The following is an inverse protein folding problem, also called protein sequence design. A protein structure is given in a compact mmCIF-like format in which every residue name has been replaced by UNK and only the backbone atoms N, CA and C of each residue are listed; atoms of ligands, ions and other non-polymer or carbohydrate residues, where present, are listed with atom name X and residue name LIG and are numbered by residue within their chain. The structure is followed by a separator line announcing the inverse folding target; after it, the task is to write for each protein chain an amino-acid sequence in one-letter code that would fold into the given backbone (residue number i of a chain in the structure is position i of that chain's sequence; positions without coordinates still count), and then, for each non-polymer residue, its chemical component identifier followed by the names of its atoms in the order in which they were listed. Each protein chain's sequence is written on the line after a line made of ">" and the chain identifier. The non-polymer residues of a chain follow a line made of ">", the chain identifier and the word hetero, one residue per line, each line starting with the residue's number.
data_IF_991587639045
#
_entry.id   IF_991587639045
#
_cell.length_a   1.000
_cell.length_b   1.000
_cell.length_c   1.000
_cell.angle_alpha   90.00
_cell.angle_beta   90.00
_cell.angle_gamma   90.00
#
_symmetry.space_group_name_H-M   'P 1'
#
loop_
_entity.id
_entity.type
_entity.pdbx_description
1 polymer ?
#
# COMPACT_ATOMS: atom_id res chain seq x y z
N UNK A 1 5.66 30.30 -7.95
CA UNK A 1 5.73 28.92 -7.40
C UNK A 1 4.32 29.41 -6.91
N UNK A 2 3.02 28.69 -7.30
CA UNK A 2 1.84 29.27 -6.51
C UNK A 2 2.05 28.31 -4.86
N UNK A 3 1.66 29.14 -4.03
CA UNK A 3 2.14 28.66 -2.32
C UNK A 3 0.72 28.08 -2.44
N UNK A 4 0.63 26.97 -2.33
CA UNK A 4 -0.71 26.08 -1.86
C UNK A 4 -0.65 26.12 -0.46
N UNK A 5 -0.19 26.97 0.33
CA UNK A 5 -0.89 27.61 1.84
C UNK A 5 0.29 29.07 1.78
N UNK A 6 0.52 29.51 3.01
CA UNK A 6 1.43 30.31 3.67
C UNK A 6 2.25 30.16 4.63
N UNK A 7 2.64 29.03 4.60
CA UNK A 7 3.68 28.07 5.48
C UNK A 7 4.97 28.06 4.70
N UNK A 8 6.02 27.94 5.41
CA UNK A 8 7.07 28.30 4.68
C UNK A 8 7.54 27.43 4.03
N UNK A 9 8.56 27.14 2.61
CA UNK A 9 9.21 26.44 2.02
C UNK A 9 9.80 25.40 2.60
N UNK A 10 8.79 24.10 1.93
CA UNK A 10 9.62 22.89 2.84
C UNK A 10 11.00 22.60 2.49
N UNK A 11 11.77 23.03 2.18
CA UNK A 11 13.32 23.38 2.41
C UNK A 11 13.93 24.20 3.23
N UNK A 12 12.94 25.01 4.20
CA UNK A 12 13.45 26.14 4.75
C UNK A 12 12.64 25.28 6.37
N UNK A 13 11.74 24.49 6.21
CA UNK A 13 11.02 23.67 7.28
C UNK A 13 12.33 22.38 7.52
N UNK A 14 12.78 21.73 6.38
CA UNK A 14 13.88 20.79 6.77
C UNK A 14 14.88 21.31 7.37
N UNK A 15 15.06 22.36 7.05
CA UNK A 15 16.45 23.29 7.28
C UNK A 15 16.18 23.84 9.00
N UNK A 16 15.27 24.61 9.10
CA UNK A 16 14.83 25.16 10.86
C UNK A 16 14.74 23.75 11.75
N UNK A 17 13.97 22.53 11.11
CA UNK A 17 13.93 21.73 12.38
C UNK A 17 14.86 20.57 12.16
N UNK A 18 16.27 20.69 11.55
CA UNK A 18 17.62 19.95 11.04
C UNK A 18 16.84 18.23 10.49
N UNK A 19 16.35 18.19 9.61
CA UNK A 19 15.18 17.51 9.20
C UNK A 19 16.09 16.25 7.81
N UNK A 20 17.49 15.56 7.93
CA UNK A 20 18.48 15.55 7.46
C UNK A 20 17.82 14.17 7.31
N UNK A 21 16.91 13.41 5.65
CA UNK A 21 16.91 12.17 5.58
C UNK A 21 17.34 11.33 5.88
N UNK A 22 16.90 10.23 6.92
CA UNK A 22 17.59 8.69 7.45
C UNK A 22 17.24 7.43 6.41
N UNK A 23 18.71 6.92 5.81
CA UNK A 23 18.70 6.19 5.19
C UNK A 23 17.54 4.80 6.15
N UNK A 24 18.24 4.44 7.13
CA UNK A 24 17.40 3.69 8.04
C UNK A 24 16.06 3.60 7.67
N UNK A 25 15.37 4.81 7.77
CA UNK A 25 14.24 5.00 7.49
C UNK A 25 13.69 5.14 6.08
N UNK A 26 14.20 5.14 5.31
CA UNK A 26 13.77 5.04 3.72
C UNK A 26 13.49 6.35 3.20
N UNK A 27 13.55 7.70 4.23
CA UNK A 27 13.39 8.34 3.66
C UNK A 27 13.95 9.31 2.37
N UNK A 28 12.86 9.76 1.77
CA UNK A 28 12.80 10.25 0.38
C UNK A 28 12.03 11.44 0.10
N UNK A 29 12.09 12.82 0.46
CA UNK A 29 11.46 13.87 0.92
C UNK A 29 10.74 14.26 -0.19
N UNK A 30 9.59 15.24 -0.88
CA UNK A 30 9.22 15.77 -1.53
C UNK A 30 8.97 16.99 -1.28
N UNK A 31 9.23 17.79 -2.19
CA UNK A 31 9.39 19.39 -2.13
C UNK A 31 9.01 20.13 -2.87
N UNK A 32 8.64 19.85 -3.59
CA UNK A 32 7.38 20.01 -5.09
C UNK A 32 6.39 20.09 -4.42
N UNK A 33 5.64 20.99 -4.37
CA UNK A 33 4.17 21.40 -3.76
C UNK A 33 3.16 21.56 -4.53
N UNK A 34 3.85 21.10 -5.96
CA UNK A 34 3.02 21.39 -7.53
C UNK A 34 3.01 19.52 -7.59
N UNK A 35 4.00 18.91 -7.20
CA UNK A 35 3.85 17.68 -7.33
C UNK A 35 3.01 16.86 -6.37
N UNK A 36 3.15 17.18 -5.34
CA UNK A 36 2.40 17.05 -3.79
C UNK A 36 1.16 16.75 -4.04
N UNK A 37 0.51 18.10 -4.75
CA UNK A 37 -0.55 18.58 -4.99
C UNK A 37 -1.36 17.65 -5.92
N UNK A 38 -0.79 17.16 -7.49
CA UNK A 38 -1.21 16.89 -8.22
C UNK A 38 -1.20 15.17 -7.77
N UNK A 39 -0.32 14.74 -6.45
CA UNK A 39 -0.67 13.31 -5.83
C UNK A 39 -1.62 13.23 -4.70
N UNK A 40 -1.99 14.85 -4.25
CA UNK A 40 -3.51 14.81 -3.47
C UNK A 40 -4.51 15.03 -3.99
N UNK A 41 -4.73 15.40 -5.04
CA UNK A 41 -5.68 15.47 -6.54
C UNK A 41 -6.13 14.25 -7.03
N UNK A 42 -4.76 13.40 -7.29
CA UNK A 42 -5.03 11.97 -7.55
C UNK A 42 -6.24 10.66 -6.81
N UNK A 43 -6.07 11.21 -5.24
CA UNK A 43 -6.64 10.58 -4.46
C UNK A 43 -8.37 10.98 -4.89
N UNK A 44 -8.84 11.59 -5.89
CA UNK A 44 -9.97 12.23 -6.01
C UNK A 44 -10.46 13.27 -5.13
N UNK A 45 -12.03 13.62 -5.67
CA UNK A 45 -12.29 15.09 -4.48
C UNK A 45 -12.15 14.44 -3.28
N UNK A 46 -11.63 15.50 -2.21
CA UNK A 46 -11.40 14.90 -0.81
C UNK A 46 -12.36 15.91 0.26
N UNK A 47 -13.29 16.50 -0.53
CA UNK A 47 -14.26 17.27 0.49
C UNK A 47 -15.07 16.27 1.02
N UNK A 48 -15.26 16.40 2.26
CA UNK A 48 -15.67 15.31 3.17
C UNK A 48 -15.05 14.03 3.75
N UNK A 49 -13.96 14.02 3.18
CA UNK A 49 -12.96 12.72 3.11
C UNK A 49 -11.70 12.99 4.36
N UNK A 50 -12.21 11.91 5.30
CA UNK A 50 -10.84 11.51 6.08
C UNK A 50 -9.64 10.90 5.40
N UNK A 51 -8.77 11.74 5.21
CA UNK A 51 -7.14 11.10 4.70
C UNK A 51 -6.21 10.39 5.38
N UNK A 52 -6.00 8.54 5.58
CA UNK A 52 -4.73 8.50 6.51
C UNK A 52 -3.69 8.88 5.52
N UNK A 53 -2.63 9.31 5.94
CA UNK A 53 -1.13 9.39 5.66
C UNK A 53 0.01 8.52 6.25
N UNK A 54 0.51 8.15 5.74
CA UNK A 54 1.89 7.19 6.33
C UNK A 54 2.81 7.64 6.40
N UNK A 55 3.69 8.22 6.93
CA UNK A 55 5.21 8.93 6.44
C UNK A 55 5.08 9.72 5.88
N UNK A 56 4.35 11.23 6.85
CA UNK A 56 4.04 12.32 6.23
C UNK A 56 5.47 13.09 6.09
N UNK A 57 6.19 12.43 6.88
CA UNK A 57 7.90 13.28 7.30
C UNK A 57 7.52 15.00 7.14
N UNK A 58 8.59 15.56 6.99
CA UNK A 58 8.34 16.96 6.97
C UNK A 58 6.76 17.62 6.86
N UNK A 59 5.56 16.71 6.39
CA UNK A 59 4.26 17.49 5.95
C UNK A 59 4.15 18.09 4.30
N UNK A 60 4.97 17.16 3.43
CA UNK A 60 4.82 17.96 2.04
C UNK A 60 3.52 17.33 1.54
N UNK A 61 3.46 16.57 1.39
CA UNK A 61 1.88 15.81 0.70
C UNK A 61 0.60 15.97 1.51
N UNK A 62 0.77 15.93 3.40
CA UNK A 62 0.06 16.43 4.11
C UNK A 62 -0.27 17.74 3.87
N UNK A 63 0.51 18.52 3.67
CA UNK A 63 -0.24 20.31 2.84
C UNK A 63 -1.02 20.06 2.18
N UNK A 64 -0.68 19.14 0.90
CA UNK A 64 -1.53 19.34 -0.25
C UNK A 64 -2.69 18.59 0.18
N UNK A 65 -2.59 17.88 0.99
CA UNK A 65 -4.49 16.65 1.22
C UNK A 65 -5.19 18.46 1.60
N UNK A 66 -4.56 18.59 2.96
CA UNK A 66 -5.69 19.74 3.45
C UNK A 66 -5.84 21.01 2.58
N UNK A 67 -5.22 21.05 1.92
CA UNK A 67 -5.32 22.45 0.50
C UNK A 67 -6.00 21.68 -0.36
N UNK A 68 -6.02 20.67 -0.52
CA UNK A 68 -7.23 20.12 -2.07
C UNK A 68 -8.53 19.56 -0.94
N UNK A 69 -8.91 20.33 0.02
CA UNK A 69 -9.88 19.87 1.07
C UNK A 69 -10.30 18.88 1.51
N UNK A 70 -9.31 18.04 1.82
CA UNK A 70 -9.38 17.01 2.50
C UNK A 70 -10.21 17.33 4.37
N UNK A 71 -11.27 16.95 4.57
CA UNK A 71 -12.27 17.05 5.98
C UNK A 71 -10.90 17.28 6.90
N UNK A 72 -10.25 16.03 6.98
CA UNK A 72 -9.24 15.77 7.90
C UNK A 72 -7.70 14.92 7.70
N UNK A 73 -7.14 15.09 7.79
CA UNK A 73 -5.56 14.24 7.65
C UNK A 73 -5.03 13.99 9.03
N UNK A 74 -5.24 11.93 9.13
CA UNK A 74 -4.63 11.70 10.29
C UNK A 74 -3.12 11.21 9.32
N UNK A 75 -2.08 11.85 10.24
CA UNK A 75 -0.75 11.32 9.83
C UNK A 75 -0.05 10.43 11.01
N UNK A 76 0.39 9.66 10.30
CA UNK A 76 1.18 8.60 11.63
C UNK A 76 2.81 8.19 11.06
N UNK A 77 3.29 9.23 12.15
CA UNK A 77 4.77 9.29 11.77
C UNK A 77 5.60 8.61 13.13
N UNK A 78 6.41 7.77 12.66
CA UNK A 78 7.18 6.51 13.37
C UNK A 78 8.84 8.40 13.87
N UNK A 79 8.94 8.63 12.78
CA UNK A 79 10.26 9.98 13.04
C UNK A 79 9.98 11.06 13.75
N UNK A 80 9.79 10.86 15.18
CA UNK A 80 9.85 12.35 16.09
C UNK A 80 10.10 13.16 15.94
N UNK A 81 11.43 13.24 15.24
CA UNK A 81 11.59 14.41 14.89
C UNK A 81 11.25 15.48 13.46
N UNK A 82 9.85 14.74 12.76
CA UNK A 82 9.23 15.59 11.77
C UNK A 82 8.19 16.05 12.81
N UNK A 83 7.77 15.79 14.22
CA UNK A 83 6.51 16.50 14.75
C UNK A 83 6.61 17.62 14.89
N UNK A 84 7.67 18.44 15.11
CA UNK A 84 7.25 19.87 15.66
C UNK A 84 6.82 20.68 14.50
N UNK A 85 7.62 19.48 12.83
CA UNK A 85 7.35 20.39 11.49
C UNK A 85 5.53 20.10 11.50
N UNK A 86 5.67 18.85 11.89
CA UNK A 86 3.60 18.74 11.26
C UNK A 86 2.97 19.71 12.56
N UNK A 87 2.96 20.14 13.48
CA UNK A 87 2.76 20.98 14.71
C UNK A 87 2.19 21.98 13.92
N UNK A 88 3.29 22.99 13.44
CA UNK A 88 2.91 24.16 11.99
C UNK A 88 1.75 23.90 11.64
N UNK A 89 1.99 22.96 10.53
CA UNK A 89 0.96 22.54 9.87
C UNK A 89 -0.39 22.15 10.49
N UNK A 90 -0.70 21.83 12.01
CA UNK A 90 -1.78 21.48 12.54
C UNK A 90 -2.08 22.78 12.95
N UNK A 91 -1.00 23.79 13.40
CA UNK A 91 -1.75 25.39 13.73
C UNK A 91 -2.45 26.14 12.39
N UNK A 92 -1.87 25.88 11.67
CA UNK A 92 -2.40 26.44 10.26
C UNK A 92 -3.79 26.11 9.61
N UNK A 93 -4.10 24.76 10.10
CA UNK A 93 -5.03 24.00 9.45
C UNK A 93 -5.89 23.08 11.00
N UNK A 94 -6.30 24.17 11.76
CA UNK A 94 -7.03 23.74 13.42
C UNK A 94 -8.07 22.90 12.98
N UNK A 95 -7.78 21.53 14.15
CA UNK A 95 -8.73 20.58 14.27
C UNK A 95 -8.63 19.43 13.06
N UNK A 96 -7.75 20.25 11.67
CA UNK A 96 -7.48 19.03 10.36
C UNK A 96 -6.69 18.33 10.28
N UNK A 97 -5.54 18.01 10.97
CA UNK A 97 -4.53 17.80 10.80
C UNK A 97 -4.45 16.53 12.71
N UNK A 98 -4.38 15.29 12.42
CA UNK A 98 -4.13 14.77 13.40
C UNK A 98 -2.71 13.86 13.68
N UNK A 99 -1.56 14.07 14.17
CA UNK A 99 -0.66 13.47 14.20
C UNK A 99 -0.15 11.83 15.16
N UNK A 100 -0.29 11.14 14.95
CA UNK A 100 0.64 9.86 15.71
C UNK A 100 1.71 9.75 15.24
N UNK A 101 2.23 9.73 16.97
CA UNK A 101 3.84 9.33 16.81
C UNK A 101 3.55 7.59 17.13
N UNK A 102 4.17 6.67 16.00
CA UNK A 102 4.10 5.48 15.96
C UNK A 102 4.23 4.30 14.48
N UNK A 103 4.55 3.09 14.66
CA UNK A 103 4.36 2.38 13.48
C UNK A 103 3.80 2.31 12.54
N UNK A 104 3.32 2.41 11.28
CA UNK A 104 2.13 2.25 10.98
C UNK A 104 1.71 0.75 11.07
N UNK A 105 2.51 -0.25 10.87
CA UNK A 105 2.36 -1.48 10.76
C UNK A 105 2.02 -2.24 12.43
N UNK A 106 2.48 -1.48 13.24
CA UNK A 106 1.38 -1.80 14.68
C UNK A 106 0.39 -1.02 15.32
N UNK A 107 0.01 0.01 14.17
CA UNK A 107 -1.08 1.39 14.38
C UNK A 107 -2.61 0.10 13.91
N UNK A 108 -3.96 0.56 14.56
CA UNK A 108 -5.33 0.23 14.12
C UNK A 108 -5.31 1.47 13.30
N UNK A 109 -5.41 1.61 11.84
CA UNK A 109 -5.42 2.58 11.55
C UNK A 109 -7.48 2.89 11.11
N UNK A 110 -7.86 1.69 11.06
CA UNK A 110 -9.40 1.60 11.36
C UNK A 110 -10.00 2.44 12.02
N UNK A 111 -9.68 2.09 13.62
CA UNK A 111 -9.91 2.31 14.90
C UNK A 111 -9.62 3.70 14.57
N UNK A 112 -8.36 4.37 14.45
CA UNK A 112 -8.23 5.79 14.94
C UNK A 112 -9.15 6.43 13.60
N UNK A 113 -9.19 5.73 12.38
CA UNK A 113 -10.50 7.06 11.54
C UNK A 113 -12.12 6.61 12.74
N UNK A 114 -12.17 5.56 12.94
CA UNK A 114 -13.43 5.66 13.68
C UNK A 114 -13.40 6.79 14.91
N UNK A 115 -12.67 6.81 15.58
CA UNK A 115 -11.93 8.01 16.79
C UNK A 115 -12.08 9.12 16.33
N UNK A 116 -11.87 9.40 15.45
CA UNK A 116 -11.77 10.91 14.59
C UNK A 116 -13.15 11.27 13.90
N UNK A 117 -14.23 10.51 14.29
CA UNK A 117 -15.64 10.96 13.56
C UNK A 117 -16.22 9.96 12.37
N UNK A 118 -15.03 8.85 11.72
CA UNK A 118 -15.56 8.03 10.82
C UNK A 118 -15.81 8.66 9.68
N UNK A 119 -16.71 7.64 8.61
CA UNK A 119 -16.64 8.51 7.28
C UNK A 119 -16.43 7.88 6.25
N UNK A 120 -16.15 8.47 5.05
CA UNK A 120 -15.49 8.22 4.12
C UNK A 120 -13.92 8.71 4.32
N UNK A 121 -13.11 7.39 3.79
CA UNK A 121 -11.75 7.27 4.43
C UNK A 121 -10.87 6.97 3.10
N UNK A 122 -9.87 7.56 3.15
CA UNK A 122 -8.97 7.07 2.39
C UNK A 122 -7.13 7.17 2.68
N UNK A 123 -6.24 6.40 1.84
CA UNK A 123 -5.13 6.16 2.15
C UNK A 123 -4.25 6.68 1.04
N UNK A 124 -3.56 7.84 1.67
CA UNK A 124 -2.69 8.50 0.62
C UNK A 124 -1.42 8.87 1.01
N UNK A 125 -0.54 8.13 0.30
CA UNK A 125 0.99 8.28 0.94
C UNK A 125 1.87 8.31 0.22
N UNK A 126 2.97 8.70 0.37
CA UNK A 126 4.40 8.58 -0.15
C UNK A 126 5.11 7.62 0.59
N UNK A 127 4.99 6.04 0.75
CA UNK A 127 5.23 4.95 1.40
C UNK A 127 6.85 4.90 1.93
N UNK A 128 7.15 5.00 3.01
CA UNK A 128 8.83 4.37 3.10
C UNK A 128 8.85 3.11 2.34
N UNK A 129 10.13 2.70 1.01
CA UNK A 129 10.29 1.81 0.50
C UNK A 129 10.22 0.18 1.44
N UNK A 130 10.90 0.09 2.00
CA UNK A 130 11.01 -1.04 2.84
C UNK A 130 9.64 -1.22 4.01
N UNK A 131 8.51 -0.26 3.91
CA UNK A 131 7.61 -0.91 4.84
C UNK A 131 5.99 -0.80 3.67
N UNK A 132 6.23 -0.08 2.38
CA UNK A 132 5.27 -0.16 1.85
C UNK A 132 4.33 -1.13 1.19
N UNK A 133 5.19 -2.54 0.89
CA UNK A 133 4.66 -3.90 0.82
C UNK A 133 4.17 -4.36 1.32
N UNK A 134 4.50 -4.37 2.52
CA UNK A 134 3.79 -5.00 3.79
C UNK A 134 2.71 -4.52 4.48
N UNK A 135 2.36 -3.02 4.56
CA UNK A 135 1.60 -2.25 4.65
C UNK A 135 0.32 -2.85 3.90
N UNK A 136 0.46 -2.30 2.29
CA UNK A 136 -0.28 -3.10 0.97
C UNK A 136 -0.91 -4.11 1.21
N UNK A 137 -0.13 -5.63 1.85
CA UNK A 137 -0.43 -7.04 2.08
C UNK A 137 -1.06 -7.30 2.82
N UNK A 138 -0.87 -6.30 4.27
CA UNK A 138 -2.27 -6.07 5.41
C UNK A 138 -3.52 -5.68 5.24
N UNK A 139 -3.29 -5.05 4.63
CA UNK A 139 -4.73 -3.77 4.26
C UNK A 139 -5.12 -5.01 3.04
N UNK A 140 -4.69 -5.90 2.28
CA UNK A 140 -5.76 -6.54 1.36
C UNK A 140 -5.74 -7.74 2.01
N UNK A 141 -4.97 -8.56 3.08
CA UNK A 141 -5.55 -9.73 3.99
C UNK A 141 -6.49 -9.26 4.83
N UNK A 142 -6.96 -8.18 4.98
CA UNK A 142 -7.78 -8.02 6.02
C UNK A 142 -9.16 -9.06 6.03
N UNK A 143 -10.16 -9.41 7.00
CA UNK A 143 -10.83 -10.38 7.47
C UNK A 143 -11.50 -10.16 8.48
N UNK A 144 -13.19 -9.79 8.22
CA UNK A 144 -14.02 -9.91 7.16
C UNK A 144 -13.56 -9.01 6.11
N UNK A 145 -14.02 -8.96 4.76
CA UNK A 145 -13.88 -7.86 3.92
C UNK A 145 -14.34 -6.67 4.28
N UNK A 146 -14.36 -5.76 4.70
CA UNK A 146 -14.69 -4.40 5.58
C UNK A 146 -13.62 -3.77 5.27
N UNK A 147 -13.34 -2.87 4.07
CA UNK A 147 -12.07 -1.92 3.89
C UNK A 147 -12.95 -0.95 4.71
N UNK A 148 -12.26 -0.61 5.79
CA UNK A 148 -12.57 1.04 6.48
C UNK A 148 -12.25 2.23 4.97
N UNK A 149 -11.39 2.10 4.13
CA UNK A 149 -10.73 2.60 3.40
C UNK A 149 -11.72 2.66 1.49
N UNK A 150 -12.02 3.55 0.66
CA UNK A 150 -12.77 3.44 -0.55
C UNK A 150 -11.67 3.77 -1.39
N UNK A 151 -10.50 4.02 -0.99
CA UNK A 151 -9.14 4.01 -2.51
C UNK A 151 -7.79 4.28 -1.77
N UNK A 152 -6.89 3.33 -2.21
CA UNK A 152 -5.31 4.02 -1.71
C UNK A 152 -4.79 4.57 -2.99
N UNK A 153 -3.88 5.49 -2.82
CA UNK A 153 -3.46 6.18 -3.52
C UNK A 153 -1.82 6.61 -2.97
N UNK A 154 -0.84 5.15 -3.54
CA UNK A 154 -0.23 4.71 -2.95
C UNK A 154 1.69 4.87 -3.80
N UNK A 155 2.74 5.59 -3.24
CA UNK A 155 3.55 5.64 -3.94
C UNK A 155 4.31 4.12 -3.62
N UNK A 156 4.88 3.83 -5.02
CA UNK A 156 6.10 2.46 -4.97
C UNK A 156 7.37 2.66 -5.86
N UNK A 157 8.44 1.90 -5.41
CA UNK A 157 9.51 1.95 -6.70
C UNK A 157 8.43 1.06 -8.26
N UNK A 158 8.82 1.65 -8.73
CA UNK A 158 8.18 1.25 -10.20
C UNK A 158 8.19 0.11 -10.86
N UNK A 159 8.99 -1.04 -10.83
CA UNK A 159 9.22 -2.07 -10.83
C UNK A 159 8.30 -2.65 -9.41
N UNK A 160 8.12 -2.36 -8.20
CA UNK A 160 6.67 -2.95 -7.11
C UNK A 160 5.58 -2.27 -8.04
N UNK A 161 5.54 -0.97 -8.23
CA UNK A 161 4.22 -1.17 -9.15
C UNK A 161 3.40 -1.56 -10.16
N UNK A 162 4.59 -1.87 -11.18
CA UNK A 162 4.52 -3.01 -12.18
C UNK A 162 3.76 -4.31 -11.56
N UNK A 163 4.26 -4.75 -10.71
CA UNK A 163 3.79 -6.08 -9.82
C UNK A 163 2.49 -5.94 -9.02
N UNK A 164 2.03 -4.91 -8.74
CA UNK A 164 1.23 -4.57 -7.98
C UNK A 164 -0.14 -4.75 -9.09
N UNK A 165 -0.21 -3.95 -9.92
CA UNK A 165 -0.64 -4.05 -10.99
C UNK A 165 -0.84 -5.11 -12.10
N UNK A 166 0.09 -5.87 -12.29
CA UNK A 166 0.32 -7.24 -13.16
C UNK A 166 -0.90 -8.28 -13.49
N UNK A 167 -0.89 -8.36 -14.31
CA UNK A 167 -1.89 -10.02 -14.40
C UNK A 167 -0.85 -10.76 -15.31
N UNK A 168 -2.08 -11.82 -15.30
CA UNK A 168 -1.18 -12.74 -16.07
C UNK A 168 -0.70 -13.00 -17.58
N UNK A 169 -0.97 -11.76 -18.09
CA UNK A 169 -0.63 -11.21 -19.61
C UNK A 169 0.82 -10.50 -19.35
N UNK A 170 1.07 -10.25 -17.96
CA UNK A 170 2.47 -9.52 -17.87
C UNK A 170 3.32 -10.68 -17.13
N UNK A 171 3.75 -12.24 -18.02
CA UNK A 171 4.42 -12.66 -16.96
C UNK A 171 5.65 -12.37 -16.23
N UNK A 172 6.19 -11.37 -16.37
CA UNK A 172 7.43 -11.14 -15.52
C UNK A 172 7.21 -10.20 -14.44
N UNK A 173 6.06 -9.29 -14.47
CA UNK A 173 6.17 -8.82 -13.36
C UNK A 173 4.70 -9.69 -12.21
N UNK A 174 3.93 -10.32 -13.14
CA UNK A 174 2.99 -11.34 -12.18
C UNK A 174 3.58 -11.84 -11.28
N UNK A 175 2.74 -11.73 -9.72
CA UNK A 175 3.27 -12.78 -8.58
C UNK A 175 2.65 -12.55 -7.63
N UNK A 176 2.98 -12.79 -6.43
CA UNK A 176 1.68 -12.67 -5.31
C UNK A 176 1.08 -11.22 -4.91
N UNK A 177 2.13 -10.11 -5.04
CA UNK A 177 1.31 -8.53 -5.33
C UNK A 177 0.20 -8.77 -5.77
N UNK A 178 0.54 -9.05 -7.93
CA UNK A 178 -0.69 -9.34 -8.39
C UNK A 178 -1.49 -9.88 -7.97
N UNK A 179 -1.62 -11.27 -7.78
CA UNK A 179 -2.64 -12.29 -7.38
C UNK A 179 -3.67 -11.33 -6.37
N UNK A 180 -3.03 -10.92 -4.96
CA UNK A 180 -3.57 -10.13 -3.81
C UNK A 180 -4.12 -9.20 -4.36
N UNK A 181 -3.57 -7.97 -4.79
CA UNK A 181 -4.29 -6.55 -5.54
C UNK A 181 -5.62 -6.96 -6.18
N UNK A 182 -5.26 -7.91 -7.54
CA UNK A 182 -6.39 -8.23 -8.41
C UNK A 182 -7.71 -8.57 -7.07
N UNK A 183 -7.35 -9.98 -6.71
CA UNK A 183 -8.25 -10.11 -5.95
C UNK A 183 -9.48 -9.25 -5.03
N UNK A 184 -8.65 -8.32 -4.49
CA UNK A 184 -9.05 -7.25 -3.05
C UNK A 184 -9.68 -6.02 -4.32
N UNK A 185 -8.56 -5.68 -4.74
CA UNK A 185 -8.86 -4.40 -5.63
C UNK A 185 -9.08 -4.25 -6.87
N UNK A 186 -9.42 -2.89 -8.02
CA UNK A 186 -8.97 -2.83 -8.95
C UNK A 186 -7.83 -1.64 -9.24
N UNK A 187 -6.29 -2.31 -9.36
CA UNK A 187 -5.24 -1.34 -9.60
C UNK A 187 -4.98 -1.07 -10.84
N UNK A 188 -4.53 0.59 -10.79
CA UNK A 188 -3.39 0.82 -11.77
C UNK A 188 -2.28 1.94 -11.83
N UNK A 189 -1.95 2.11 -12.31
CA UNK A 189 -0.38 3.34 -12.05
C UNK A 189 -0.86 4.23 -13.09
N UNK A 190 -0.92 5.54 -12.11
CA UNK A 190 -1.85 6.98 -12.80
C UNK A 190 -0.60 7.88 -13.45
N UNK A 191 1.09 7.57 -13.02
CA UNK A 191 1.76 8.50 -13.21
C UNK A 191 3.22 7.74 -12.61
N UNK A 192 4.28 8.17 -13.17
CA UNK A 192 5.75 8.32 -12.95
C UNK A 192 5.76 9.68 -11.70
N UNK A 193 6.96 9.15 -10.89
CA UNK A 193 7.71 10.49 -10.23
C UNK A 193 9.36 10.27 -10.44
N UNK A 194 9.76 11.15 -10.90
CA UNK A 194 11.41 10.82 -11.42
C UNK A 194 12.15 10.99 -10.34
N UNK A 195 13.33 10.36 -10.45
CA UNK A 195 14.22 10.10 -8.65
C UNK A 195 14.73 11.59 -8.25
N UNK A 196 15.15 12.37 -9.67
CA UNK A 196 14.78 14.04 -9.35
C UNK A 196 14.24 15.08 -8.45
N UNK A 197 12.61 14.43 -8.36
CA UNK A 197 11.81 14.95 -7.43
C UNK A 197 12.08 14.70 -6.25
N UNK A 198 13.08 13.98 -5.52
CA UNK A 198 13.46 14.00 -4.00
C UNK A 198 14.57 14.23 -4.01
N UNK A 199 14.68 14.31 -2.37
CA UNK A 199 16.03 14.83 -1.54
C UNK A 199 15.96 13.80 -0.50
N UNK A 200 16.73 12.53 -0.39
CA UNK A 200 17.59 12.84 -1.56
C UNK A 200 17.22 12.40 -2.32
N UNK A 201 17.50 12.04 -3.62
CA UNK A 201 16.95 11.09 -4.92
C UNK A 201 17.23 10.03 -4.66
N UNK A 202 16.30 8.90 -4.76
CA UNK A 202 15.90 7.27 -4.90
C UNK A 202 16.96 6.82 -6.19
N UNK A 203 17.36 5.77 -6.17
CA UNK A 203 18.14 5.23 -7.69
C UNK A 203 16.99 4.73 -8.53
N UNK A 204 16.14 4.82 -8.38
CA UNK A 204 14.97 4.29 -9.53
C UNK A 204 13.76 5.56 -9.33
N UNK A 205 12.98 5.08 -10.25
CA UNK A 205 12.02 6.38 -10.57
C UNK A 205 10.91 5.37 -9.67
N UNK A 206 9.89 6.19 -9.42
CA UNK A 206 8.94 5.21 -8.29
C UNK A 206 7.49 5.52 -9.52
N UNK A 207 6.29 5.20 -8.88
CA UNK A 207 5.13 5.30 -9.49
C UNK A 207 3.90 5.79 -8.40
N UNK A 208 2.73 6.88 -8.83
CA UNK A 208 1.45 6.26 -7.95
C UNK A 208 0.94 5.72 -8.20
N UNK A 209 0.20 4.65 -7.36
CA UNK A 209 -0.40 3.42 -7.71
C UNK A 209 -1.81 3.75 -7.12
N UNK A 210 -2.91 3.55 -8.08
CA UNK A 210 -4.49 3.58 -7.17
C UNK A 210 -4.90 2.52 -7.23
N UNK A 211 -5.32 1.95 -5.94
CA UNK A 211 -6.32 0.48 -5.80
C UNK A 211 -7.59 1.15 -5.35
N UNK A 212 -8.83 0.78 -5.88
CA UNK A 212 -9.91 0.72 -5.56
C UNK A 212 -10.27 -0.53 -4.82
N UNK A 213 -11.02 -0.98 -3.54
CA UNK A 213 -11.24 -1.62 -3.02
C UNK A 213 -12.57 -2.52 -4.09
N UNK A 214 -12.85 -3.31 -3.83
CA UNK A 214 -13.73 -4.63 -4.92
C UNK A 214 -14.85 -4.81 -3.23
N UNK A 215 -16.18 -4.40 -4.03
CA UNK A 215 -17.50 -4.97 -3.27
C UNK A 215 -17.54 -5.99 -2.80
N UNK A 216 -17.06 -6.65 -3.55
CA UNK A 216 -17.39 -8.30 -3.74
C UNK A 216 -16.47 -8.76 -4.47
N UNK A 217 -15.36 -9.08 -3.57
CA UNK A 217 -14.72 -10.33 -4.43
C UNK A 217 -14.89 -10.95 -3.84
N UNK A 218 -13.82 -12.34 -4.33
CA UNK A 218 -14.28 -14.31 -3.95
C UNK A 218 -13.71 -14.47 -2.85
N UNK A 219 -14.84 -14.83 -2.28
CA UNK A 219 -14.63 -15.41 -1.04
C UNK A 219 -13.59 -16.25 -0.70
N UNK A 220 -12.88 -16.32 0.03
CA UNK A 220 -11.53 -16.56 0.50
C UNK A 220 -10.74 -16.17 1.48
N UNK A 221 -9.92 -16.78 2.89
CA UNK A 221 -9.65 -16.66 3.50
C UNK A 221 -8.20 -15.65 2.94
N UNK A 222 -8.06 -14.66 3.10
CA UNK A 222 -6.51 -14.12 2.63
C UNK A 222 -5.45 -14.37 3.33
N UNK A 223 -5.04 -14.76 4.38
CA UNK A 223 -3.80 -15.30 4.87
C UNK A 223 -3.66 -16.43 4.24
N UNK A 224 -4.91 -17.43 4.02
CA UNK A 224 -4.47 -18.80 3.04
C UNK A 224 -3.80 -18.50 1.87
N UNK A 225 -4.25 -17.77 0.89
CA UNK A 225 -4.25 -16.99 -0.13
C UNK A 225 -2.73 -16.20 -0.52
N UNK A 226 -2.69 -15.57 0.76
CA UNK A 226 -1.65 -14.88 0.77
C UNK A 226 0.10 -15.83 0.91
N UNK A 227 -0.16 -17.20 1.93
CA UNK A 227 0.55 -17.94 2.21
C UNK A 227 0.63 -18.86 0.68
N UNK A 228 -0.14 -19.44 0.36
CA UNK A 228 -0.29 -20.40 -1.13
C UNK A 228 0.55 -19.63 -2.33
N UNK A 229 0.03 -18.20 -2.27
CA UNK A 229 1.01 -17.65 -3.06
C UNK A 229 2.39 -17.52 -2.97
N UNK A 230 2.81 -17.13 -1.66
CA UNK A 230 4.09 -17.25 -1.09
C UNK A 230 4.94 -18.43 -1.38
N UNK A 231 4.29 -18.97 -1.54
CA UNK A 231 5.20 -20.24 -1.40
C UNK A 231 5.03 -20.62 -3.22
N UNK A 232 3.90 -20.23 -3.82
CA UNK A 232 4.46 -20.70 -5.28
C UNK A 232 4.91 -19.87 -5.84
N UNK A 233 5.03 -18.75 -5.31
CA UNK A 233 6.20 -17.68 -6.48
C UNK A 233 7.72 -17.55 -5.44
N UNK A 234 7.74 -18.60 -4.58
CA UNK A 234 8.87 -18.03 -4.34
C UNK A 234 10.04 -19.23 -4.73
N UNK A 235 9.43 -20.19 -5.62
CA UNK A 235 10.45 -20.58 -6.22
C UNK A 235 9.88 -20.29 -8.14
N UNK A 236 9.32 -19.13 -8.16
CA UNK A 236 8.84 -18.67 -9.67
C UNK A 236 9.52 -19.79 -10.64
N UNK A 237 10.91 -20.11 -11.15
CA UNK A 237 11.13 -20.89 -12.23
C UNK A 237 10.58 -22.39 -11.75
N UNK A 238 10.02 -22.70 -10.82
CA UNK A 238 9.51 -24.19 -11.00
C UNK A 238 8.12 -24.65 -11.55
N UNK A 239 7.86 -25.60 -11.10
CA UNK A 239 6.84 -25.90 -11.46
C UNK A 239 5.87 -26.01 -10.25
N UNK A 240 4.75 -25.65 -10.46
CA UNK A 240 3.48 -25.69 -9.05
C UNK A 240 3.91 -26.95 -7.92
N UNK A 241 3.98 -28.28 -8.40
CA UNK A 241 3.91 -29.30 -7.87
C UNK A 241 5.51 -29.57 -7.23
N UNK A 242 6.42 -28.52 -7.61
CA UNK A 242 7.53 -28.28 -6.69
C UNK A 242 7.54 -27.02 -5.89
N UNK A 243 6.96 -26.18 -6.40
CA UNK A 243 6.91 -24.78 -5.78
C UNK A 243 5.71 -24.73 -3.92
N UNK A 244 5.19 -25.45 -4.20
CA UNK A 244 4.49 -25.97 -3.04
C UNK A 244 4.85 -27.43 -2.51
N UNK A 245 6.08 -28.01 -3.08
CA UNK A 245 5.86 -28.91 -2.11
C UNK A 245 6.51 -28.66 -0.67
N UNK A 246 6.22 -28.98 0.44
CA UNK A 246 6.45 -28.51 1.77
C UNK A 246 5.38 -27.75 2.65
N UNK A 247 4.11 -27.42 1.29
CA UNK A 247 2.96 -26.21 2.36
C UNK A 247 2.81 -26.79 3.18
N UNK A 248 2.76 -26.09 4.10
CA UNK A 248 1.65 -26.88 5.08
C UNK A 248 0.66 -26.16 5.63
N UNK A 249 -0.59 -26.05 5.80
CA UNK A 249 -1.47 -25.59 6.72
C UNK A 249 -2.71 -25.56 7.74
N UNK A 250 -2.48 -24.73 9.10
CA UNK A 250 -2.86 -25.96 10.51
C UNK A 250 -2.06 -26.95 10.67
N UNK A 251 -0.77 -26.76 10.62
CA UNK A 251 -0.26 -28.24 10.93
C UNK A 251 0.06 -29.28 10.27
N UNK A 252 -0.68 -29.00 9.12
CA UNK A 252 -0.77 -30.57 8.37
C UNK A 252 -0.25 -30.23 6.88
N UNK A 253 1.33 -30.81 6.44
CA UNK A 253 1.26 -30.27 4.89
C UNK A 253 -0.11 -31.36 3.90
N UNK A 254 0.10 -30.43 3.03
CA UNK A 254 -0.41 -30.78 2.21
C UNK A 254 0.12 -31.43 0.86
N UNK A 255 -0.31 -32.15 0.44
CA UNK A 255 -0.10 -32.85 -0.73
C UNK A 255 -0.15 -31.67 -2.21
N UNK A 256 0.63 -31.70 -3.33
CA UNK A 256 0.71 -30.95 -3.70
C UNK A 256 -0.53 -30.79 -5.00
N UNK A 257 -0.05 -31.97 -5.50
CA UNK A 257 -0.78 -32.67 -6.86
C UNK A 257 -2.37 -33.08 -6.38
N UNK A 258 -2.64 -33.56 -5.52
CA UNK A 258 -4.05 -32.99 -5.01
C UNK A 258 -4.71 -32.24 -4.74
N UNK A 259 -3.98 -30.72 -4.29
CA UNK A 259 -4.15 -29.70 -3.95
C UNK A 259 -4.57 -29.49 -5.16
N UNK A 260 -3.79 -29.58 -6.46
CA UNK A 260 -3.84 -28.65 -7.59
C UNK A 260 -4.80 -29.34 -8.75
N UNK A 261 -4.93 -30.51 -8.60
CA UNK A 261 -6.26 -31.49 -9.55
C UNK A 261 -7.35 -31.32 -8.46
N UNK A 262 -7.92 -31.07 -7.41
CA UNK A 262 -8.77 -30.48 -6.59
C UNK A 262 -9.37 -29.59 -7.65
N UNK A 263 -8.86 -28.81 -7.84
CA UNK A 263 -9.27 -27.50 -8.30
C UNK A 263 -8.71 -27.23 -10.10
N UNK A 264 -8.35 -28.45 -10.72
CA UNK A 264 -8.79 -28.49 -12.29
C UNK A 264 -7.01 -27.57 -12.67
N UNK A 265 -6.19 -27.32 -11.65
CA UNK A 265 -4.48 -26.69 -12.32
C UNK A 265 -4.25 -27.90 -12.63
N UNK A 266 -3.53 -28.13 -13.81
CA UNK A 266 -1.98 -28.92 -14.05
C UNK A 266 -0.96 -28.87 -12.92
N UNK A 267 -0.40 -29.83 -12.55
CA UNK A 267 0.54 -29.50 -11.46
C UNK A 267 2.16 -29.58 -12.02
N UNK A 268 1.84 -29.29 -13.35
CA UNK A 268 3.58 -28.73 -14.52
C UNK A 268 3.20 -27.25 -15.01
N UNK A 269 2.26 -26.61 -14.89
CA UNK A 269 2.19 -25.25 -14.77
C UNK A 269 2.75 -24.44 -13.76
N UNK A 270 3.07 -23.29 -13.89
CA UNK A 270 4.18 -22.18 -13.40
C UNK A 270 3.27 -21.75 -12.65
N UNK A 271 3.33 -20.99 -11.39
CA UNK A 271 2.55 -19.91 -10.43
C UNK A 271 2.49 -18.60 -11.57
N UNK A 272 2.83 -18.02 -12.26
CA UNK A 272 2.71 -17.20 -13.78
C UNK A 272 1.21 -17.41 -14.38
N UNK A 273 1.16 -18.82 -14.38
CA UNK A 273 0.28 -19.11 -15.22
C UNK A 273 -1.24 -19.62 -14.73
N UNK A 274 -1.16 -18.96 -13.66
CA UNK A 274 -2.53 -19.48 -12.54
C UNK A 274 -3.12 -18.01 -12.39
N UNK A 275 -4.11 -17.73 -12.54
CA UNK A 275 -4.98 -16.35 -12.66
C UNK A 275 -5.25 -16.20 -11.00
N UNK A 276 -5.90 -14.90 -10.56
CA UNK A 276 -6.59 -14.72 -9.37
C UNK A 276 -7.42 -15.52 -9.29
N UNK A 277 -8.03 -16.27 -9.54
CA UNK A 277 -9.77 -17.30 -9.66
C UNK A 277 -8.70 -18.55 -9.49
N UNK A 278 -7.96 -19.15 -10.22
CA UNK A 278 -6.88 -20.22 -9.76
C UNK A 278 -6.53 -20.34 -8.64
N UNK A 279 -5.37 -19.02 -7.89
CA UNK A 279 -5.34 -19.02 -6.92
C UNK A 279 -6.36 -19.02 -5.14
N UNK A 280 -7.44 -18.27 -5.70
CA UNK A 280 -8.52 -17.93 -4.78
C UNK A 280 -9.10 -19.71 -4.45
N UNK A 281 -9.46 -20.29 -5.87
CA UNK A 281 -10.16 -21.89 -5.45
C UNK A 281 -8.73 -22.54 -4.94
N UNK A 282 -7.57 -22.52 -5.26
CA UNK A 282 -6.43 -23.10 -4.38
C UNK A 282 -6.76 -23.24 -2.58
N UNK A 283 -6.48 -21.76 -2.79
CA UNK A 283 -6.50 -20.80 -1.06
C UNK A 283 -7.66 -21.76 -0.21
N UNK A 284 -9.16 -22.27 -1.08
CA UNK A 284 -10.25 -22.50 -1.04
C UNK A 284 -10.48 -23.95 -0.50
N UNK A 285 -9.86 -24.93 -1.36
CA UNK A 285 -9.84 -26.07 -1.40
C UNK A 285 -8.02 -26.78 -0.10
N UNK A 286 -7.24 -25.78 -0.21
CA UNK A 286 -6.51 -25.87 1.01
C UNK A 286 -7.35 -25.73 2.36
N UNK A 287 -7.51 -24.70 2.38
CA UNK A 287 -8.41 -24.63 3.96
C UNK A 287 -9.45 -25.95 3.75
N UNK A 288 -10.26 -26.33 3.23
CA UNK A 288 -11.34 -27.52 2.96
C UNK A 288 -10.35 -28.53 3.74
N UNK A 289 -9.10 -28.98 2.76
CA UNK A 289 -8.84 -30.16 3.04
C UNK A 289 -7.98 -30.24 4.64
N UNK A 290 -7.14 -28.90 5.23
CA UNK A 290 -6.67 -28.74 6.41
C UNK A 290 -7.90 -28.62 7.89
N UNK A 291 -9.47 -28.85 7.23
CA UNK A 291 -10.46 -28.69 8.11
C UNK A 291 -10.74 -27.64 9.42
#
# INVERSE_FOLDING_TARGET
>A
MSAIDDLPPLREVVETHGLLAKKSLGQNFLYDLNLTGRIARSAGPLDGVTVVEIGPGPGGLTRALLAEGAKQVIAVERDERCLPALAEISQRYPGRLHVVSGDALETDLGALVAEHGGGPARICANLPYNVGTALLVRWLETDPWLPWFDRLTLMFQREVAERIVATPAQRVDYGRLGVLSGWRSRARILFDVPPSAFTPPPKVTSSIVELIPRADPLPCDGRILSAITQAAFGQRRKMLRQSLKGFALRGRTLDPIALLEAVGIEPTKRAEEVDVEGFVRLAQAAAAIAG
#
